data_IF_863033870456
#
_entry.id   IF_863033870456
#
_cell.length_a   1.000
_cell.length_b   1.000
_cell.length_c   1.000
_cell.angle_alpha   90.00
_cell.angle_beta   90.00
_cell.angle_gamma   90.00
#
_symmetry.space_group_name_H-M   'P 1'
#
loop_
_entity.id
_entity.type
_entity.pdbx_description
1 polymer ?
#
# COMPACT_ATOMS: atom_id res chain seq x y z
N UNK A 1 23.42 -6.11 -11.43
CA UNK A 1 22.18 -5.32 -11.85
C UNK A 1 21.50 -5.30 -10.98
N UNK A 2 20.78 -4.61 -9.89
CA UNK A 2 19.60 -5.12 -9.51
C UNK A 2 19.28 -3.38 -8.83
N UNK A 3 18.31 -3.76 -8.38
CA UNK A 3 17.40 -2.38 -7.86
C UNK A 3 18.03 -1.59 -6.78
N UNK A 4 18.58 -0.57 -6.45
CA UNK A 4 19.22 -0.10 -5.68
C UNK A 4 18.17 0.85 -4.63
N UNK A 5 17.36 0.86 -3.93
CA UNK A 5 15.86 1.17 -3.64
C UNK A 5 16.21 3.15 -3.48
N UNK A 6 17.76 3.21 -2.56
CA UNK A 6 18.23 4.51 -2.18
C UNK A 6 18.42 5.47 -3.41
N UNK A 7 18.71 5.07 -4.60
CA UNK A 7 19.04 5.72 -5.78
C UNK A 7 17.73 6.31 -6.28
N UNK A 8 16.56 5.89 -5.99
CA UNK A 8 15.35 6.78 -6.26
C UNK A 8 14.66 7.15 -5.11
N UNK A 9 15.11 7.39 -3.82
CA UNK A 9 14.68 8.26 -3.03
C UNK A 9 13.52 7.09 -2.22
N UNK A 10 13.91 6.09 -1.81
CA UNK A 10 13.61 5.61 -0.86
C UNK A 10 14.69 5.61 0.44
N UNK A 11 13.95 5.40 1.34
CA UNK A 11 14.61 5.84 3.07
C UNK A 11 14.52 4.58 3.68
N UNK A 12 16.34 4.78 3.99
CA UNK A 12 16.28 3.77 5.31
C UNK A 12 15.34 3.84 6.49
N UNK A 13 14.53 3.05 6.88
CA UNK A 13 14.36 2.73 8.11
C UNK A 13 14.77 2.84 9.18
N UNK A 14 15.34 4.17 9.69
CA UNK A 14 16.71 4.33 11.11
C UNK A 14 15.99 3.68 12.34
N UNK A 15 14.46 4.47 12.54
CA UNK A 15 13.74 4.54 13.81
C UNK A 15 12.36 3.69 13.74
N UNK A 16 11.80 3.61 14.30
CA UNK A 16 10.74 2.96 14.64
C UNK A 16 10.11 3.26 15.99
N UNK A 17 8.87 4.18 15.98
CA UNK A 17 8.22 4.74 17.16
C UNK A 17 6.68 4.30 17.10
N UNK A 18 6.44 4.41 18.25
CA UNK A 18 4.89 3.33 18.38
C UNK A 18 4.48 4.64 19.31
N UNK A 19 2.97 5.71 18.72
CA UNK A 19 2.18 6.34 19.94
C UNK A 19 0.72 6.21 20.46
N UNK A 20 0.58 6.14 21.40
CA UNK A 20 -1.02 6.24 22.12
C UNK A 20 -1.73 7.55 21.22
N UNK A 21 -2.86 7.62 21.00
CA UNK A 21 -3.51 9.27 20.19
C UNK A 21 -3.33 9.93 21.30
N UNK A 22 -3.17 10.16 22.48
CA UNK A 22 -2.69 10.88 23.50
C UNK A 22 -1.36 11.26 23.30
N UNK A 23 -0.66 11.25 22.31
CA UNK A 23 0.48 11.72 22.65
C UNK A 23 1.76 11.03 23.05
N UNK A 24 1.26 9.95 24.23
CA UNK A 24 2.20 9.05 24.51
C UNK A 24 2.89 8.17 23.99
N UNK A 25 4.44 8.57 23.87
CA UNK A 25 5.27 7.21 23.37
C UNK A 25 5.20 6.05 24.38
N UNK A 26 5.11 4.82 23.42
CA UNK A 26 5.19 3.45 24.16
C UNK A 26 6.13 2.90 23.92
N UNK A 27 6.93 2.89 22.70
CA UNK A 27 8.46 2.46 22.52
C UNK A 27 8.96 3.40 20.96
N UNK A 28 10.05 3.14 21.20
CA UNK A 28 11.03 3.67 20.48
C UNK A 28 12.56 2.40 19.89
N UNK A 29 12.50 2.24 18.66
CA UNK A 29 13.42 1.25 18.39
C UNK A 29 14.64 2.10 17.41
N UNK A 30 16.01 1.62 17.52
CA UNK A 30 16.88 2.41 16.93
C UNK A 30 17.20 0.72 15.89
N UNK A 31 16.74 1.03 14.42
CA UNK A 31 16.50 0.11 13.71
C UNK A 31 17.99 0.30 12.90
N UNK A 32 18.94 0.91 13.08
CA UNK A 32 20.28 0.72 13.07
C UNK A 32 21.15 0.25 13.86
N UNK A 33 20.86 -0.12 15.15
CA UNK A 33 21.62 -0.76 16.31
C UNK A 33 20.99 -1.97 15.70
N UNK A 34 19.68 -2.22 15.55
CA UNK A 34 19.18 -3.54 15.22
C UNK A 34 19.30 -4.09 13.91
N UNK A 35 20.47 -3.75 12.95
CA UNK A 35 20.23 -4.03 11.75
C UNK A 35 20.88 -5.09 11.40
N UNK A 36 21.33 -5.86 12.13
CA UNK A 36 22.14 -7.26 12.33
C UNK A 36 20.59 -8.53 12.24
N UNK A 37 19.43 -8.11 12.50
CA UNK A 37 18.14 -9.05 12.55
C UNK A 37 17.41 -9.07 11.41
N UNK A 38 17.82 -8.59 9.95
CA UNK A 38 17.12 -8.77 8.85
C UNK A 38 18.74 -8.96 7.86
N UNK A 39 18.90 -9.53 7.02
CA UNK A 39 19.62 -9.49 5.62
C UNK A 39 19.69 -7.97 5.17
N UNK A 40 19.10 -7.31 5.10
CA UNK A 40 18.95 -6.27 4.35
C UNK A 40 18.29 -4.88 4.96
N UNK A 41 18.42 -3.78 4.72
CA UNK A 41 18.20 -2.50 5.48
C UNK A 41 16.50 -2.64 4.91
N UNK A 42 15.58 -2.16 6.12
CA UNK A 42 14.14 -1.84 6.13
C UNK A 42 13.92 -0.37 5.03
N UNK A 43 13.28 -0.72 3.52
CA UNK A 43 13.36 0.97 2.82
C UNK A 43 11.75 1.18 3.28
N UNK A 44 12.10 2.56 2.80
CA UNK A 44 10.70 3.14 3.25
C UNK A 44 10.49 3.94 1.41
N UNK A 45 9.06 3.33 0.57
CA UNK A 45 9.59 4.15 -0.75
C UNK A 45 8.38 4.55 -0.97
N UNK A 46 8.30 5.45 -1.85
CA UNK A 46 7.23 5.79 -2.54
C UNK A 46 7.12 5.47 -3.70
N UNK A 47 5.54 4.83 -3.53
CA UNK A 47 5.00 3.35 -4.75
C UNK A 47 5.20 4.10 -5.94
N UNK A 48 5.04 5.08 -6.50
CA UNK A 48 4.90 5.45 -8.07
C UNK A 48 6.26 5.34 -8.18
N UNK A 49 7.52 5.70 -7.74
CA UNK A 49 8.66 5.91 -7.87
C UNK A 49 9.53 4.13 -8.26
N UNK A 50 9.08 3.63 -7.04
CA UNK A 50 9.26 1.87 -6.99
C UNK A 50 8.45 1.23 -8.58
N UNK A 51 7.34 1.06 -8.75
CA UNK A 51 6.94 1.26 -9.77
C UNK A 51 7.33 1.62 -11.06
N UNK A 52 7.48 2.92 -11.13
CA UNK A 52 8.50 3.38 -12.40
C UNK A 52 9.80 2.60 -12.43
N UNK A 53 10.29 2.60 -11.44
CA UNK A 53 11.97 2.01 -12.53
C UNK A 53 11.50 0.34 -12.42
N UNK A 54 11.12 -0.21 -11.37
CA UNK A 54 10.61 -1.75 -11.72
C UNK A 54 10.23 -1.93 -13.31
N UNK A 55 9.20 -1.02 -13.55
CA UNK A 55 9.05 -1.37 -14.88
C UNK A 55 9.90 -0.76 -15.84
N UNK A 56 11.15 0.57 -16.01
CA UNK A 56 11.91 0.62 -16.31
C UNK A 56 13.07 -0.63 -16.52
N UNK A 57 13.81 -1.27 -15.55
CA UNK A 57 14.28 -2.60 -15.53
C UNK A 57 13.91 -3.73 -15.90
N UNK A 58 12.36 -3.87 -16.06
CA UNK A 58 11.63 -4.89 -16.74
C UNK A 58 11.86 -4.32 -18.26
N UNK A 59 11.48 -3.33 -18.42
CA UNK A 59 11.53 -3.23 -20.54
C UNK A 59 13.03 -2.27 -21.10
N UNK A 60 14.30 -2.56 -20.44
CA UNK A 60 15.97 -1.57 -20.61
C UNK A 60 16.16 -2.79 -20.92
N UNK A 61 17.25 -2.72 -22.08
CA UNK A 61 18.02 -3.51 -23.04
C UNK A 61 19.09 -3.55 -21.84
N UNK A 62 19.84 -3.32 -21.10
CA UNK A 62 20.82 -3.27 -20.34
C UNK A 62 20.43 -4.21 -19.21
N UNK A 63 19.32 -4.77 -19.44
CA UNK A 63 18.90 -5.82 -18.32
C UNK A 63 19.57 -7.09 -18.60
N UNK A 64 19.03 -8.29 -17.44
CA UNK A 64 19.50 -10.14 -17.61
C UNK A 64 18.55 -10.88 -18.50
N UNK A 65 18.85 -10.79 -19.90
CA UNK A 65 17.49 -11.20 -20.82
C UNK A 65 17.11 -10.43 -21.52
N UNK A 66 15.77 -11.17 -22.01
CA UNK A 66 15.55 -10.12 -23.40
C UNK A 66 14.32 -9.08 -22.46
N UNK A 67 14.01 -8.01 -22.93
CA UNK A 67 13.59 -6.87 -22.08
C UNK A 67 11.87 -7.38 -22.47
N UNK A 68 11.33 -7.59 -21.57
CA UNK A 68 9.63 -7.60 -21.19
C UNK A 68 9.19 -6.53 -22.04
N UNK A 69 7.98 -6.95 -22.90
CA UNK A 69 7.48 -6.30 -23.81
C UNK A 69 5.76 -6.03 -23.48
N UNK A 70 6.16 -4.48 -22.99
CA UNK A 70 5.05 -3.91 -22.53
C UNK A 70 3.59 -3.54 -23.24
N UNK A 71 2.75 -3.95 -23.33
CA UNK A 71 1.38 -3.53 -24.03
C UNK A 71 -0.06 -3.49 -23.69
N UNK A 72 0.60 -1.87 -23.62
CA UNK A 72 -0.63 -0.81 -22.51
C UNK A 72 -1.81 -1.06 -23.75
N UNK A 73 -3.27 -0.46 -22.77
CA UNK A 73 -4.27 -0.46 -23.29
C UNK A 73 -4.86 -1.54 -23.83
N UNK A 74 -4.07 -2.82 -23.47
CA UNK A 74 -4.28 -4.41 -23.81
C UNK A 74 -5.41 -4.91 -22.67
N UNK A 75 -6.70 -4.75 -22.40
CA UNK A 75 -7.39 -5.12 -21.23
C UNK A 75 -7.42 -6.53 -21.54
N UNK A 76 -7.00 -7.43 -20.78
CA UNK A 76 -7.60 -9.21 -20.23
C UNK A 76 -9.10 -8.90 -20.49
N UNK A 77 -9.66 -9.41 -21.15
CA UNK A 77 -11.13 -9.99 -20.70
C UNK A 77 -11.38 -11.45 -19.88
N UNK A 78 -10.60 -12.21 -20.40
CA UNK A 78 -10.57 -13.74 -19.86
C UNK A 78 -9.20 -14.28 -20.52
N UNK A 79 -9.38 -15.86 -20.10
CA UNK A 79 -8.08 -16.57 -19.94
C UNK A 79 -8.42 -17.82 -19.99
N UNK A 80 -7.66 -18.57 -20.57
CA UNK A 80 -7.63 -19.99 -21.21
C UNK A 80 -6.36 -20.57 -20.50
N UNK A 81 -6.76 -21.70 -18.96
CA UNK A 81 -5.37 -22.01 -18.52
C UNK A 81 -5.05 -22.88 -18.92
N UNK A 82 -5.98 -23.78 -19.32
CA UNK A 82 -5.23 -25.45 -20.37
C UNK A 82 -4.15 -24.82 -21.46
N UNK A 83 -4.53 -24.26 -22.21
CA UNK A 83 -4.31 -23.33 -23.62
C UNK A 83 -3.33 -22.60 -23.57
N UNK A 84 -3.22 -21.81 -22.33
CA UNK A 84 -2.10 -20.85 -22.01
C UNK A 84 -2.84 -20.00 -23.11
N UNK A 85 -4.56 -19.59 -22.92
CA UNK A 85 -3.91 -17.59 -23.59
C UNK A 85 -4.68 -17.24 -23.09
N UNK A 86 -4.21 -16.14 -23.67
CA UNK A 86 -5.10 -14.85 -22.56
C UNK A 86 -6.05 -14.07 -23.61
N UNK A 87 -7.35 -13.64 -23.52
CA UNK A 87 -8.05 -13.04 -24.24
C UNK A 87 -8.01 -11.70 -24.12
N UNK A 88 -8.04 -10.79 -25.44
CA UNK A 88 -7.76 -9.05 -24.38
C UNK A 88 -9.27 -8.68 -25.42
N UNK A 89 -9.61 -7.40 -24.58
CA UNK A 89 -10.79 -6.88 -25.29
C UNK A 89 -10.68 -6.45 -26.62
N UNK A 90 -11.56 -6.32 -27.58
CA UNK A 90 -11.49 -6.84 -29.10
C UNK A 90 -11.39 -7.70 -29.81
N UNK A 91 -11.46 -9.31 -29.21
CA UNK A 91 -11.08 -10.73 -29.06
C UNK A 91 -10.00 -11.05 -29.83
N UNK A 92 -8.80 -10.48 -29.86
CA UNK A 92 -7.24 -10.94 -30.01
C UNK A 92 -6.95 -11.92 -28.90
N UNK A 93 -6.13 -13.20 -29.21
CA UNK A 93 -6.12 -14.12 -28.42
C UNK A 93 -4.55 -14.42 -28.65
N UNK A 94 -4.04 -13.82 -27.29
CA UNK A 94 -2.29 -14.25 -27.31
C UNK A 94 -2.20 -15.54 -26.36
N UNK A 95 -1.06 -16.00 -26.99
CA UNK A 95 -0.96 -17.64 -26.80
C UNK A 95 0.95 -17.25 -26.13
N UNK A 96 0.79 -18.23 -24.45
CA UNK A 96 1.91 -18.43 -23.76
C UNK A 96 1.88 -19.13 -23.16
N UNK A 97 3.44 -19.93 -22.46
CA UNK A 97 3.93 -21.12 -22.15
C UNK A 97 2.92 -21.01 -20.70
N UNK A 98 2.79 -19.89 -20.13
CA UNK A 98 2.35 -18.97 -18.69
C UNK A 98 1.55 -18.44 -18.51
N UNK A 99 1.07 -17.79 -17.99
CA UNK A 99 -0.41 -17.15 -17.13
C UNK A 99 -0.03 -16.61 -16.12
N UNK A 100 0.43 -15.28 -15.59
CA UNK A 100 0.88 -14.89 -14.72
C UNK A 100 -0.58 -13.38 -14.29
N UNK A 101 -1.43 -14.67 -13.27
CA UNK A 101 -2.74 -13.03 -12.82
C UNK A 101 -1.88 -12.26 -11.72
N UNK A 102 -1.48 -11.31 -12.38
CA UNK A 102 -1.00 -9.96 -11.53
C UNK A 102 -2.06 -9.05 -11.29
N UNK A 103 -3.15 -9.14 -11.94
CA UNK A 103 -4.02 -8.33 -12.45
C UNK A 103 -5.10 -7.38 -11.00
N UNK A 104 -4.41 -7.85 -9.87
CA UNK A 104 -5.00 -7.28 -8.57
C UNK A 104 -6.00 -7.44 -7.74
N UNK A 105 -6.95 -6.82 -6.47
CA UNK A 105 -8.18 -7.16 -6.24
C UNK A 105 -9.37 -7.74 -6.97
N UNK A 106 -9.53 -6.80 -7.91
CA UNK A 106 -10.73 -7.63 -9.15
C UNK A 106 -10.30 -8.05 -10.42
N UNK A 107 -9.76 -9.20 -9.62
CA UNK A 107 -8.88 -10.17 -10.71
C UNK A 107 -9.86 -10.88 -11.59
N UNK A 108 -9.44 -10.78 -13.27
CA UNK A 108 -10.91 -11.22 -13.88
C UNK A 108 -9.85 -12.78 -14.46
N UNK A 109 -8.98 -12.74 -13.83
CA UNK A 109 -7.78 -14.39 -14.24
C UNK A 109 -8.68 -15.61 -13.13
N UNK A 110 -8.56 -15.10 -11.67
CA UNK A 110 -9.22 -15.45 -10.44
C UNK A 110 -10.02 -16.59 -10.80
N UNK A 111 -11.52 -16.09 -11.06
CA UNK A 111 -12.30 -16.99 -11.23
C UNK A 111 -12.06 -18.19 -12.46
N UNK A 112 -10.93 -17.82 -12.77
CA UNK A 112 -10.06 -19.38 -13.64
C UNK A 112 -9.19 -20.38 -12.80
N UNK A 113 -9.76 -19.97 -11.54
CA UNK A 113 -8.52 -21.28 -10.62
C UNK A 113 -9.86 -21.81 -9.94
N UNK A 114 -9.74 -23.57 -10.19
CA UNK A 114 -10.98 -24.46 -9.70
C UNK A 114 -11.29 -23.93 -8.06
N UNK A 115 -12.49 -23.78 -7.92
CA UNK A 115 -13.11 -23.28 -6.56
C UNK A 115 -12.82 -21.68 -6.10
N UNK A 116 -12.25 -20.94 -7.01
CA UNK A 116 -12.22 -19.99 -7.31
C UNK A 116 -13.63 -18.82 -8.23
N UNK A 117 -14.34 -19.44 -8.48
CA UNK A 117 -15.41 -19.12 -9.78
C UNK A 117 -16.23 -17.92 -9.03
N UNK A 118 -16.41 -18.54 -8.02
CA UNK A 118 -17.73 -17.33 -6.96
C UNK A 118 -16.84 -16.55 -6.03
N UNK A 119 -15.45 -16.11 -5.66
CA UNK A 119 -14.56 -16.00 -4.81
C UNK A 119 -14.72 -14.71 -5.08
N UNK A 120 -15.49 -13.74 -4.34
CA UNK A 120 -15.77 -11.97 -4.63
C UNK A 120 -15.09 -11.97 -3.19
N UNK A 121 -14.13 -10.08 -3.35
CA UNK A 121 -13.89 -9.28 -2.54
C UNK A 121 -15.04 -8.63 -1.50
N UNK A 122 -14.79 -8.51 -0.61
CA UNK A 122 -15.49 -7.82 0.46
C UNK A 122 -14.74 -6.85 1.20
N UNK A 123 -15.86 -5.77 1.68
CA UNK A 123 -15.52 -4.28 2.37
C UNK A 123 -14.42 -4.77 3.54
N UNK A 124 -13.47 -4.30 4.46
CA UNK A 124 -13.01 -5.47 5.74
C UNK A 124 -13.47 -4.55 6.83
N UNK A 125 -14.18 -3.95 6.65
CA UNK A 125 -14.92 -2.59 7.49
C UNK A 125 -13.98 -2.06 8.07
N UNK A 126 -13.18 -1.63 6.85
CA UNK A 126 -11.89 -0.43 7.42
C UNK A 126 -11.42 0.27 5.84
N UNK A 127 -11.37 2.05 6.29
CA UNK A 127 -11.69 2.42 4.97
C UNK A 127 -9.55 3.28 5.34
N UNK A 128 -9.00 3.59 4.73
CA UNK A 128 -7.90 4.37 4.59
C UNK A 128 -7.80 5.84 3.47
N UNK A 129 -7.23 6.89 4.55
CA UNK A 129 -6.65 8.10 3.93
C UNK A 129 -5.31 8.04 3.68
N UNK A 130 -4.88 8.26 2.91
CA UNK A 130 -3.26 8.70 1.98
C UNK A 130 -3.33 9.72 1.14
N UNK A 131 -2.56 10.48 2.01
CA UNK A 131 -1.52 11.56 0.61
C UNK A 131 -0.45 11.69 1.24
N UNK A 132 0.46 12.85 1.10
CA UNK A 132 1.63 13.22 1.06
C UNK A 132 2.29 14.53 1.75
N UNK A 133 3.01 14.69 2.52
CA UNK A 133 2.99 16.18 3.39
C UNK A 133 4.66 16.44 3.05
N UNK A 134 5.05 17.68 2.35
CA UNK A 134 5.92 18.22 2.73
C UNK A 134 6.76 17.81 4.12
N UNK A 135 8.09 17.35 3.81
CA UNK A 135 8.51 16.76 5.57
C UNK A 135 8.99 18.12 5.79
N UNK A 136 9.13 18.99 5.20
CA UNK A 136 10.03 20.67 5.81
C UNK A 136 8.90 21.59 6.17
N UNK A 137 7.62 21.20 5.31
CA UNK A 137 6.17 21.86 6.01
C UNK A 137 6.07 21.52 7.66
N UNK A 138 6.16 20.37 7.77
CA UNK A 138 5.55 19.54 9.21
C UNK A 138 7.61 19.87 10.05
N UNK A 139 8.21 20.32 9.78
CA UNK A 139 9.73 20.63 10.88
C UNK A 139 9.58 21.98 11.19
N UNK A 140 8.74 23.16 10.28
CA UNK A 140 9.06 24.24 10.35
C UNK A 140 8.40 24.75 11.40
N UNK A 141 6.84 24.45 11.72
CA UNK A 141 6.11 23.96 12.98
C UNK A 141 5.98 23.42 14.34
N UNK A 142 6.69 24.43 15.12
CA UNK A 142 7.11 23.34 16.45
C UNK A 142 6.18 22.67 17.13
N UNK A 143 4.59 22.42 16.64
CA UNK A 143 4.00 21.67 17.13
C UNK A 143 3.83 20.37 16.65
N UNK A 144 4.49 20.47 14.90
CA UNK A 144 4.14 19.35 14.30
C UNK A 144 5.99 18.57 14.67
N UNK A 145 6.99 19.48 14.33
CA UNK A 145 8.71 19.13 14.06
C UNK A 145 8.83 17.90 14.80
N UNK A 146 8.15 17.56 15.74
CA UNK A 146 8.60 15.82 16.65
C UNK A 146 8.02 14.93 15.77
N UNK A 147 7.53 14.81 15.01
CA UNK A 147 7.38 13.86 13.83
C UNK A 147 7.98 13.91 12.43
N UNK A 148 8.86 15.23 12.23
CA UNK A 148 9.69 15.30 11.10
C UNK A 148 10.66 15.58 11.51
N UNK A 149 11.67 15.41 12.47
CA UNK A 149 12.82 16.22 13.27
C UNK A 149 13.94 14.76 12.92
N UNK A 150 13.64 13.52 12.69
CA UNK A 150 14.72 13.03 12.42
C UNK A 150 14.19 12.30 10.97
N UNK A 151 15.39 11.76 10.55
CA UNK A 151 15.11 11.07 8.97
C UNK A 151 15.05 9.63 9.65
N UNK A 152 14.34 8.93 8.65
CA UNK A 152 14.27 7.02 8.04
C UNK A 152 13.40 6.95 9.64
N UNK A 153 12.63 7.95 10.07
CA UNK A 153 11.32 7.65 11.43
C UNK A 153 10.00 7.02 10.83
N UNK A 154 9.57 5.72 10.94
CA UNK A 154 8.65 5.06 10.53
C UNK A 154 7.98 5.35 12.62
N UNK A 155 6.04 6.36 12.23
CA UNK A 155 5.82 6.63 13.09
C UNK A 155 4.69 6.06 12.80
N UNK A 156 3.92 5.35 14.27
CA UNK A 156 2.75 4.34 14.34
C UNK A 156 2.07 4.99 14.99
N UNK A 157 1.16 5.46 14.96
CA UNK A 157 -0.33 6.08 15.81
C UNK A 157 -1.19 4.92 16.22
N UNK A 158 -1.25 4.46 17.17
CA UNK A 158 -2.62 3.37 17.39
C UNK A 158 -3.89 3.69 18.79
N UNK A 159 -4.59 3.93 17.70
CA UNK A 159 -6.00 3.98 18.43
C UNK A 159 -6.76 2.73 18.92
N UNK A 160 -8.11 2.46 19.41
CA UNK A 160 -8.58 1.31 19.11
C UNK A 160 -9.19 0.47 18.28
N UNK A 161 -9.42 1.51 17.26
CA UNK A 161 -10.04 0.91 16.28
C UNK A 161 -9.41 1.31 14.68
N UNK A 162 -8.67 2.35 14.83
CA UNK A 162 -8.02 3.46 13.70
C UNK A 162 -6.69 3.77 14.52
N UNK A 163 -5.90 3.78 12.90
CA UNK A 163 -4.47 4.19 13.64
C UNK A 163 -4.02 4.90 12.19
N UNK A 164 -2.53 5.47 12.60
CA UNK A 164 -1.99 6.55 11.68
C UNK A 164 -0.58 6.28 11.33
N UNK A 165 -0.26 6.27 9.91
CA UNK A 165 0.98 5.60 9.40
C UNK A 165 1.86 6.80 8.88
N UNK A 166 2.78 7.30 9.65
CA UNK A 166 3.22 8.06 8.95
C UNK A 166 5.02 8.15 9.00
N UNK A 167 5.86 8.04 7.53
CA UNK A 167 7.35 7.61 7.66
C UNK A 167 7.49 8.65 6.28
N UNK A 168 8.84 9.05 6.22
CA UNK A 168 9.90 9.74 4.90
C UNK A 168 9.92 8.90 3.95
N UNK A 169 9.44 9.85 2.56
CA UNK A 169 10.46 8.72 1.34
C UNK A 169 10.76 10.18 0.62
N UNK A 170 10.95 9.90 -0.63
CA UNK A 170 11.43 10.69 -1.61
C UNK A 170 12.97 11.29 -1.05
N UNK A 171 13.80 11.04 -0.54
CA UNK A 171 14.92 11.59 0.14
C UNK A 171 14.29 12.08 1.53
N UNK A 172 13.92 11.57 2.08
CA UNK A 172 13.58 12.07 2.89
C UNK A 172 12.88 13.66 2.59
N UNK A 173 12.15 13.83 1.84
CA UNK A 173 11.77 15.19 1.65
C UNK A 173 10.16 14.96 1.74
N UNK A 174 9.69 13.75 1.67
CA UNK A 174 8.07 13.90 1.73
C UNK A 174 7.52 13.06 2.77
N UNK A 175 6.69 13.25 3.50
CA UNK A 175 5.92 12.43 4.76
C UNK A 175 4.66 11.65 3.88
N UNK A 176 4.50 10.33 3.81
CA UNK A 176 3.66 9.37 3.56
C UNK A 176 2.79 9.16 4.76
N UNK A 177 1.62 9.40 4.50
CA UNK A 177 0.62 9.28 5.40
C UNK A 177 -0.37 7.58 4.89
N UNK A 178 -0.69 6.77 5.63
CA UNK A 178 -1.82 5.75 5.83
C UNK A 178 -2.65 6.37 7.26
N UNK A 179 -3.62 6.42 6.98
CA UNK A 179 -4.84 6.94 8.06
C UNK A 179 -5.94 6.24 7.95
N UNK A 180 -5.70 4.84 8.73
CA UNK A 180 -7.08 3.65 8.86
C UNK A 180 -7.93 4.04 9.77
N UNK A 181 -9.23 3.59 9.47
CA UNK A 181 -10.51 3.71 10.44
C UNK A 181 -11.28 3.23 10.09
N UNK A 182 -12.42 2.86 10.38
CA UNK A 182 -13.67 2.08 10.46
C UNK A 182 -14.76 2.70 9.00
N UNK A 183 -14.98 1.95 8.04
CA UNK A 183 -15.03 2.76 6.56
C UNK A 183 -16.70 3.57 6.84
N UNK A 184 -17.49 2.92 7.82
CA UNK A 184 -18.95 3.57 8.16
C UNK A 184 -18.09 5.09 8.71
N UNK A 185 -17.12 5.68 8.81
CA UNK A 185 -17.21 6.72 9.24
C UNK A 185 -16.43 7.75 8.19
N UNK A 186 -16.44 7.30 7.19
CA UNK A 186 -15.72 8.54 6.25
C UNK A 186 -16.62 7.68 4.71
N UNK A 187 -17.23 6.48 4.71
CA UNK A 187 -18.64 6.69 3.51
C UNK A 187 -19.03 7.48 3.23
N UNK A 188 -18.98 8.38 1.91
CA UNK A 188 -20.18 9.37 1.18
C UNK A 188 -21.19 8.31 0.71
N UNK A 189 -22.35 8.31 1.61
CA UNK A 189 -23.06 7.47 0.72
C UNK A 189 -23.93 8.51 -1.15
N UNK A 190 -23.24 7.22 -1.71
CA UNK A 190 -23.69 7.63 -3.37
C UNK A 190 -24.84 6.74 -3.99
N UNK A 191 -25.18 7.26 -4.32
CA UNK A 191 -26.97 6.53 -4.74
C UNK A 191 -26.57 5.89 -5.70
N UNK A 192 -25.68 5.79 -6.21
CA UNK A 192 -25.36 5.65 -7.69
C UNK A 192 -24.89 4.15 -7.77
N UNK A 193 -24.69 2.72 -7.91
CA UNK A 193 -23.67 1.98 -8.41
C UNK A 193 -22.90 1.94 -9.81
N UNK A 194 -21.86 2.55 -9.22
CA UNK A 194 -21.13 2.77 -10.45
C UNK A 194 -19.40 3.49 -10.66
N UNK A 195 -20.32 4.60 -10.16
CA UNK A 195 -19.10 5.98 -10.07
C UNK A 195 -17.46 5.73 -9.49
N UNK A 196 -16.89 4.70 -9.46
CA UNK A 196 -15.56 4.22 -8.87
C UNK A 196 -14.76 5.52 -8.96
N UNK A 197 -14.51 6.86 -9.95
CA UNK A 197 -13.92 7.89 -10.21
C UNK A 197 -13.99 9.30 -9.13
N UNK A 198 -15.32 9.20 -8.80
CA UNK A 198 -15.77 10.37 -7.87
C UNK A 198 -15.73 10.06 -6.67
N UNK A 199 -15.56 8.43 -6.01
CA UNK A 199 -15.56 8.01 -4.81
C UNK A 199 -14.04 7.93 -4.05
N UNK A 200 -13.49 8.36 -4.70
CA UNK A 200 -11.72 8.09 -3.84
C UNK A 200 -11.30 9.73 -3.41
N UNK A 201 -12.13 10.80 -3.42
CA UNK A 201 -11.56 11.97 -2.92
C UNK A 201 -12.00 12.41 -2.08
N UNK A 202 -10.81 11.97 -1.05
CA UNK A 202 -10.87 12.12 0.64
C UNK A 202 -11.36 13.71 1.16
N UNK A 203 -12.28 13.86 1.97
CA UNK A 203 -12.47 15.23 2.64
C UNK A 203 -11.69 15.53 3.65
N UNK A 204 -10.85 16.67 3.80
CA UNK A 204 -10.19 17.11 4.65
C UNK A 204 -10.67 17.42 6.22
N UNK A 205 -11.94 17.24 5.88
CA UNK A 205 -12.41 18.28 7.53
C UNK A 205 -13.48 16.90 7.89
N UNK A 206 -13.54 15.58 7.40
CA UNK A 206 -14.24 14.74 7.33
C UNK A 206 -12.72 13.83 8.31
N UNK A 207 -11.74 13.60 7.39
CA UNK A 207 -10.46 13.24 8.29
C UNK A 207 -10.01 13.43 9.21
N UNK A 208 -10.46 15.27 9.18
CA UNK A 208 -9.91 15.74 11.01
C UNK A 208 -11.22 15.35 11.86
N UNK A 209 -12.04 14.79 11.44
CA UNK A 209 -13.76 14.53 12.11
C UNK A 209 -13.38 13.27 12.95
N UNK A 210 -12.60 12.43 11.85
CA UNK A 210 -12.70 10.57 12.40
C UNK A 210 -11.16 10.84 13.20
N UNK A 211 -10.53 11.59 13.27
CA UNK A 211 -9.40 11.85 14.13
C UNK A 211 -9.17 12.53 15.21
N UNK A 212 -10.59 13.49 15.68
CA UNK A 212 -10.83 14.22 16.42
C UNK A 212 -10.20 14.40 17.95
N UNK A 213 -10.16 12.99 18.62
CA UNK A 213 -9.73 12.70 19.80
C UNK A 213 -8.23 12.16 19.86
N UNK A 214 -7.75 12.59 18.64
CA UNK A 214 -6.26 12.13 19.10
C UNK A 214 -5.51 13.84 19.26
N UNK A 215 -4.10 13.78 19.62
CA UNK A 215 -3.24 15.02 20.08
C UNK A 215 -3.26 16.22 19.27
N UNK A 216 -3.29 17.43 19.98
CA UNK A 216 -3.49 18.28 19.15
C UNK A 216 -2.51 18.65 18.21
N UNK A 217 -0.77 17.90 18.00
CA UNK A 217 -0.51 17.73 17.18
C UNK A 217 -0.49 17.11 15.91
N UNK A 218 -1.05 15.86 16.31
CA UNK A 218 -1.25 14.90 15.56
C UNK A 218 -2.46 15.40 14.60
N UNK A 219 -3.41 16.10 15.36
CA UNK A 219 -4.34 16.74 13.83
C UNK A 219 -3.79 18.32 13.07
N UNK A 220 -3.39 18.88 13.91
CA UNK A 220 -2.44 19.89 13.17
C UNK A 220 -1.50 19.47 11.75
N UNK A 221 -1.08 18.07 12.13
CA UNK A 221 0.13 17.56 11.20
C UNK A 221 -1.00 17.28 9.89
N UNK A 222 -2.21 16.11 10.07
CA UNK A 222 -3.27 15.99 9.78
C UNK A 222 -3.66 17.12 8.85
N UNK A 223 -4.00 18.48 9.34
CA UNK A 223 -4.80 19.49 8.34
C UNK A 223 -3.74 19.97 7.66
N UNK A 224 -2.34 20.03 7.41
CA UNK A 224 -1.43 20.45 6.37
C UNK A 224 -1.67 19.51 5.06
N UNK A 225 -2.19 18.09 4.98
CA UNK A 225 -2.67 17.71 3.59
C UNK A 225 -3.53 18.42 2.86
N UNK A 226 -2.81 18.17 1.62
CA UNK A 226 -3.57 18.63 0.06
C UNK A 226 -4.63 17.61 -0.06
N UNK A 227 -5.43 19.03 -0.14
CA UNK A 227 -7.25 18.35 -1.03
C UNK A 227 -7.24 17.66 -1.63
N UNK A 228 -6.15 18.42 -2.71
CA UNK A 228 -6.20 17.35 -3.99
C UNK A 228 -5.52 16.00 -4.35
N UNK A 229 -4.39 15.78 -3.31
CA UNK A 229 -3.77 14.49 -3.09
C UNK A 229 -4.61 13.55 -2.60
N UNK A 230 -5.13 14.14 -1.08
CA UNK A 230 -6.24 13.26 -0.56
C UNK A 230 -6.94 11.92 -1.16
N UNK A 231 -6.71 10.80 -0.96
CA UNK A 231 -7.72 10.00 -1.19
C UNK A 231 -8.27 9.09 -0.58
N UNK A 232 -9.28 8.55 -0.33
CA UNK A 232 -9.39 7.37 0.82
C UNK A 232 -9.99 6.46 -0.06
N UNK A 233 -9.93 4.92 0.36
CA UNK A 233 -9.82 3.86 -0.31
C UNK A 233 -10.55 3.16 0.65
N UNK A 234 -11.39 2.35 0.14
CA UNK A 234 -11.82 1.06 1.12
C UNK A 234 -10.71 -0.23 1.46
N UNK A 235 -10.24 -0.91 2.06
CA UNK A 235 -9.50 -2.19 2.48
C UNK A 235 -10.43 -3.04 1.83
N UNK A 236 -10.65 -3.87 0.88
CA UNK A 236 -10.62 -5.02 0.71
C UNK A 236 -10.04 -6.20 1.22
N UNK A 237 -10.68 -7.18 1.54
CA UNK A 237 -10.32 -8.66 2.18
C UNK A 237 -11.10 -9.87 0.73
N UNK A 238 -10.60 -10.90 1.00
CA UNK A 238 -11.61 -12.19 0.28
C UNK A 238 -11.02 -13.41 1.11
N UNK A 239 -11.71 -14.09 0.76
CA UNK A 239 -11.71 -15.65 1.24
C UNK A 239 -10.58 -16.43 0.70
N UNK A 240 -9.54 -17.19 1.12
CA UNK A 240 -8.72 -17.77 1.09
C UNK A 240 -8.97 -19.09 0.03
N UNK A 241 -8.02 -18.34 -0.88
CA UNK A 241 -7.92 -19.67 -2.49
C UNK A 241 -7.74 -20.65 -2.09
N UNK A 242 -8.61 -22.07 -2.27
CA UNK A 242 -8.18 -23.52 -1.88
C UNK A 242 -6.58 -23.63 -2.59
N UNK A 243 -6.29 -23.16 -4.17
CA UNK A 243 -5.39 -22.93 -4.48
C UNK A 243 -4.58 -21.89 -5.12
N UNK A 244 -3.42 -21.46 -5.89
CA UNK A 244 -3.46 -20.23 -6.39
C UNK A 244 -3.26 -20.78 -8.09
N UNK A 245 -2.86 -21.71 -8.32
CA UNK A 245 -2.79 -22.95 -10.11
C UNK A 245 -3.92 -23.43 -10.52
N UNK A 246 -3.62 -23.05 -12.21
CA UNK A 246 -4.55 -24.13 -12.54
C UNK A 246 -3.57 -24.56 -13.96
N UNK A 247 -3.28 -25.40 -14.45
CA UNK A 247 -2.54 -25.42 -16.05
C UNK A 247 -1.13 -24.80 -16.09
N UNK A 248 -1.88 -23.91 -16.79
CA UNK A 248 -0.37 -22.75 -16.95
C UNK A 248 -0.78 -21.45 -16.44
N UNK A 249 -2.07 -21.56 -15.64
CA UNK A 249 -2.31 -19.91 -15.19
C UNK A 249 -1.52 -20.35 -13.40
N UNK A 250 -0.79 -19.37 -13.27
CA UNK A 250 -0.72 -18.84 -11.74
C UNK A 250 -1.05 -17.30 -11.17
N UNK A 251 -1.79 -17.50 -10.00
CA UNK A 251 -2.21 -15.95 -9.78
C UNK A 251 -1.01 -15.51 -8.68
N UNK A 252 -0.62 -14.33 -8.75
CA UNK A 252 0.07 -13.77 -7.26
C UNK A 252 -0.10 -12.32 -7.26
N UNK A 253 0.10 -11.81 -5.64
CA UNK A 253 0.09 -10.57 -4.90
C UNK A 253 -1.66 -10.17 -4.79
N UNK A 254 -1.90 -9.21 -5.21
CA UNK A 254 -3.70 -9.34 -5.16
C UNK A 254 -4.57 -9.88 -5.27
N UNK A 255 -4.17 -10.58 -6.60
CA UNK A 255 -5.27 -11.24 -7.84
C UNK A 255 -5.29 -12.67 -6.33
N UNK A 256 -4.41 -12.99 -5.95
CA UNK A 256 -4.61 -14.03 -5.17
C UNK A 256 -4.34 -13.89 -4.00
N UNK A 257 -4.16 -13.11 -3.02
CA UNK A 257 -4.40 -12.94 -1.69
C UNK A 257 -4.07 -11.24 -1.40
N UNK A 258 -5.27 -10.61 -1.50
CA UNK A 258 -5.49 -8.73 -1.09
C UNK A 258 -4.60 -8.69 0.21
N UNK A 259 -4.09 -7.91 0.40
CA UNK A 259 -3.76 -7.78 1.70
C UNK A 259 -3.84 -6.77 2.20
N UNK A 260 -4.82 -6.60 3.45
CA UNK A 260 -5.40 -5.66 4.30
C UNK A 260 -4.34 -5.23 4.95
N UNK A 261 -3.96 -4.42 5.28
CA UNK A 261 -2.62 -3.78 6.24
C UNK A 261 -3.18 -4.10 7.77
N UNK A 262 -4.28 -4.56 7.82
CA UNK A 262 -4.24 -5.51 9.35
C UNK A 262 -3.44 -6.52 9.30
N UNK A 263 -3.11 -7.18 8.64
CA UNK A 263 -2.04 -8.49 8.51
C UNK A 263 -0.67 -7.60 8.65
N UNK A 264 -0.46 -6.62 8.63
CA UNK A 264 0.95 -5.93 9.00
C UNK A 264 1.26 -6.21 10.25
N UNK A 265 2.34 -7.24 10.58
CA UNK A 265 2.55 -7.78 12.00
C UNK A 265 2.30 -6.98 12.84
N UNK A 266 1.37 -6.86 13.32
CA UNK A 266 1.66 -6.78 14.81
C UNK A 266 2.61 -7.75 15.63
N UNK A 267 3.98 -7.07 15.62
CA UNK A 267 5.04 -7.76 16.64
C UNK A 267 4.24 -7.55 18.63
N UNK A 268 3.63 -8.61 18.96
CA UNK A 268 3.60 -8.54 20.10
C UNK A 268 4.76 -8.00 21.18
N UNK A 269 4.47 -7.33 22.10
CA UNK A 269 6.21 -7.04 22.69
C UNK A 269 6.72 -8.22 23.49
N UNK A 270 5.76 -9.59 23.85
CA UNK A 270 6.31 -10.81 24.15
C UNK A 270 6.63 -11.81 22.73
N UNK A 271 6.93 -11.14 21.37
CA UNK A 271 7.09 -11.79 20.42
C UNK A 271 8.71 -12.98 20.12
N UNK A 272 8.65 -14.18 20.39
CA UNK A 272 10.04 -14.67 20.62
C UNK A 272 10.96 -14.23 19.51
N UNK A 273 10.43 -13.28 18.74
CA UNK A 273 11.40 -12.79 17.46
C UNK A 273 12.05 -11.70 17.92
N UNK A 274 11.74 -11.17 19.31
CA UNK A 274 12.03 -9.62 19.72
C UNK A 274 13.49 -10.32 20.90
N UNK A 275 13.77 -11.64 21.05
CA UNK A 275 14.41 -12.33 21.98
C UNK A 275 15.55 -13.14 21.46
#
# INVERSE_FOLDING_TARGET
MGYIPEQHGAVDCLRMSQFLPTGKQLFSIDLKADAGRWLYPWQLAHRVTLHSELKRMATCEEGQGPPAVLRLRSKVVDVDAKEGVVILEGGERVHGDVIVGADGVHSRTRPRIPGAENVKTFGSGKSAFRFLISRQKAYDDPDTRKFADQDGHLILTFGRDRRVVVYPTSDNTLLNFVCIHPTAESQIQSEEPGSADWQNQGNLSKMLEVYKDWEPAMLKLLSMADEETLKVWELLDMEQLPTWTEEKLVLIGDAAHPFTPRKSPYIPPDSPFLH
#
